data_IF_919664136522
#
_entry.id   IF_919664136522
#
_cell.length_a   1.000
_cell.length_b   1.000
_cell.length_c   1.000
_cell.angle_alpha   90.00
_cell.angle_beta   90.00
_cell.angle_gamma   90.00
#
_symmetry.space_group_name_H-M   'P 1'
#
loop_
_entity.id
_entity.type
_entity.pdbx_description
1 polymer ?
#
# COMPACT_ATOMS: atom_id res chain seq x y z
N UNK A 1 41.11 2.72 -19.93
CA UNK A 1 39.40 2.39 -19.71
C UNK A 1 39.29 2.47 -17.64
N UNK A 2 38.49 3.70 -17.60
CA UNK A 2 38.66 3.67 -16.03
C UNK A 2 37.02 3.54 -15.80
N UNK A 3 36.23 2.95 -16.92
CA UNK A 3 34.85 3.31 -17.00
C UNK A 3 34.23 1.89 -16.12
N UNK A 4 34.90 0.87 -16.69
CA UNK A 4 34.55 -0.41 -16.08
C UNK A 4 33.77 -0.34 -14.67
N UNK A 5 34.62 -0.43 -14.11
CA UNK A 5 34.40 0.15 -12.16
C UNK A 5 33.18 0.65 -11.96
N UNK A 6 33.07 2.00 -12.37
CA UNK A 6 31.58 2.52 -12.17
C UNK A 6 31.17 2.43 -12.74
N UNK A 7 30.39 1.38 -14.11
CA UNK A 7 29.99 0.45 -14.55
C UNK A 7 28.87 -0.03 -13.69
N UNK A 8 29.52 -1.08 -12.99
CA UNK A 8 29.71 -2.18 -12.28
C UNK A 8 28.94 -1.48 -10.93
N UNK A 9 29.16 -0.95 -10.42
CA UNK A 9 29.06 0.14 -9.11
C UNK A 9 27.58 0.72 -9.29
N UNK A 10 27.62 1.38 -10.41
CA UNK A 10 25.97 1.54 -11.21
C UNK A 10 25.03 0.72 -11.57
N UNK A 11 25.39 -0.16 -12.05
CA UNK A 11 24.55 -1.36 -12.20
C UNK A 11 23.84 -1.84 -10.67
N UNK A 12 24.68 -2.20 -10.17
CA UNK A 12 23.94 -3.11 -8.47
C UNK A 12 23.70 -1.66 -7.89
N UNK A 13 23.40 -0.32 -7.85
CA UNK A 13 22.75 0.59 -7.36
C UNK A 13 21.54 0.74 -8.18
N UNK A 14 21.18 0.36 -9.54
CA UNK A 14 20.10 0.42 -10.40
C UNK A 14 19.37 -1.11 -9.74
N UNK A 15 20.23 -2.14 -9.78
CA UNK A 15 19.45 -3.34 -9.31
C UNK A 15 18.61 -3.62 -7.97
N UNK A 16 19.26 -3.10 -7.21
CA UNK A 16 19.09 -2.67 -6.24
C UNK A 16 17.27 -1.30 -5.86
N UNK A 17 17.86 -0.30 -6.70
CA UNK A 17 16.81 0.49 -6.92
C UNK A 17 15.30 -0.11 -7.75
N UNK A 18 15.83 -0.98 -8.35
CA UNK A 18 14.49 -1.85 -9.21
C UNK A 18 13.96 -2.76 -8.24
N UNK A 19 14.28 -3.45 -7.53
CA UNK A 19 13.85 -4.55 -6.41
C UNK A 19 12.94 -3.06 -5.59
N UNK A 20 13.69 -2.51 -4.88
CA UNK A 20 13.18 -1.25 -4.31
C UNK A 20 11.26 -1.02 -5.19
N UNK A 21 11.94 -0.41 -6.00
CA UNK A 21 10.35 -0.26 -7.24
C UNK A 21 9.53 -1.39 -7.07
N UNK A 22 9.93 -2.40 -7.49
CA UNK A 22 8.98 -3.48 -7.96
C UNK A 22 8.04 -4.02 -5.89
N UNK A 23 9.07 -3.45 -4.82
CA UNK A 23 8.18 -3.97 -3.54
C UNK A 23 7.44 -2.83 -3.65
N UNK A 24 7.56 -1.73 -3.78
CA UNK A 24 6.56 -0.53 -3.99
C UNK A 24 5.20 -0.87 -4.36
N UNK A 25 5.34 -1.47 -6.12
CA UNK A 25 4.45 -1.38 -6.89
C UNK A 25 3.54 -2.96 -6.78
N UNK A 26 4.11 -3.92 -6.05
CA UNK A 26 3.18 -4.75 -5.30
C UNK A 26 2.54 -4.73 -4.56
N UNK A 27 3.10 -3.54 -3.62
CA UNK A 27 2.11 -3.06 -2.32
C UNK A 27 1.31 -2.41 -3.18
N UNK A 28 1.51 -1.03 -3.52
CA UNK A 28 0.34 -0.33 -4.45
C UNK A 28 -0.61 -1.79 -5.11
N UNK A 29 -0.45 -2.86 -5.54
CA UNK A 29 -1.44 -3.66 -5.95
C UNK A 29 -2.01 -3.90 -5.25
N UNK A 30 -1.74 -4.28 -3.80
CA UNK A 30 -2.72 -5.30 -3.43
C UNK A 30 -3.62 -3.83 -2.33
N UNK A 31 -2.78 -2.45 -2.21
CA UNK A 31 -3.74 -1.28 -1.79
C UNK A 31 -5.26 -1.36 -2.83
N UNK A 32 -4.56 -1.15 -4.20
CA UNK A 32 -5.31 -0.97 -5.15
C UNK A 32 -6.63 -2.02 -5.37
N UNK A 33 -6.40 -3.42 -5.19
CA UNK A 33 -7.80 -4.44 -5.07
C UNK A 33 -8.24 -4.26 -4.06
N UNK A 34 -7.60 -4.50 -2.91
CA UNK A 34 -8.75 -3.83 -1.56
C UNK A 34 -9.58 -2.41 -1.76
N UNK A 35 -9.03 -1.67 -2.05
CA UNK A 35 -9.73 -0.51 -2.32
C UNK A 35 -10.90 -0.98 -3.36
N UNK A 36 -10.44 -1.54 -4.65
CA UNK A 36 -11.55 -2.23 -5.95
C UNK A 36 -12.51 -2.86 -4.92
N UNK A 37 -12.40 -3.61 -4.41
CA UNK A 37 -13.49 -4.78 -3.98
C UNK A 37 -14.23 -3.75 -2.70
N UNK A 38 -14.27 -3.12 -2.05
CA UNK A 38 -14.91 -2.28 -0.74
C UNK A 38 -15.50 -1.31 -2.14
N UNK A 39 -15.16 -0.87 -2.93
CA UNK A 39 -15.71 0.06 -3.73
C UNK A 39 -16.83 -0.93 -4.68
N UNK A 40 -16.48 -2.16 -5.00
CA UNK A 40 -17.47 -2.60 -6.05
C UNK A 40 -18.26 -3.16 -4.71
N UNK A 41 -18.13 -3.39 -3.67
CA UNK A 41 -19.14 -4.17 -2.27
C UNK A 41 -20.23 -2.75 -2.16
N UNK A 42 -19.29 -1.72 -1.96
CA UNK A 42 -20.25 -0.08 -2.12
C UNK A 42 -21.54 0.21 -3.25
N UNK A 43 -21.06 -0.21 -4.22
CA UNK A 43 -21.62 -0.23 -5.16
C UNK A 43 -22.95 -0.59 -5.96
N UNK A 44 -22.87 -1.85 -4.95
CA UNK A 44 -24.18 -2.79 -5.10
C UNK A 44 -24.78 -2.60 -4.25
N UNK A 45 -24.52 -2.41 -2.86
CA UNK A 45 -25.50 -1.44 -1.76
C UNK A 45 -26.07 -0.88 -2.06
N UNK A 46 -27.71 -0.67 -3.11
CA UNK A 46 -28.54 0.28 -3.02
C UNK A 46 -29.51 0.24 -2.01
N UNK A 47 -29.31 1.72 -1.28
CA UNK A 47 -29.93 2.03 -0.10
C UNK A 47 -30.12 1.64 1.07
N UNK A 48 -29.18 0.70 1.16
CA UNK A 48 -28.70 0.79 2.66
C UNK A 48 -28.09 2.17 3.75
N UNK A 49 -28.80 2.50 4.74
CA UNK A 49 -28.13 3.26 5.66
C UNK A 49 -26.45 2.88 6.12
N UNK A 50 -25.99 1.71 6.12
CA UNK A 50 -24.99 1.22 6.02
C UNK A 50 -23.99 1.19 4.81
N UNK A 51 -23.06 1.94 4.82
CA UNK A 51 -21.78 1.94 3.75
C UNK A 51 -20.69 0.93 3.60
N UNK A 52 -20.77 -0.07 3.20
CA UNK A 52 -19.37 -0.83 3.91
C UNK A 52 -18.26 -0.20 3.74
N UNK A 53 -17.78 0.53 2.69
CA UNK A 53 -16.46 0.95 2.30
C UNK A 53 -16.07 2.43 3.32
N UNK A 54 -17.33 2.86 3.78
CA UNK A 54 -17.29 4.04 5.06
C UNK A 54 -16.81 3.24 6.39
N UNK A 55 -16.89 2.39 6.63
CA UNK A 55 -17.66 1.46 7.75
C UNK A 55 -15.86 1.23 8.09
N UNK A 56 -14.76 0.53 6.61
CA UNK A 56 -13.51 -0.51 6.51
C UNK A 56 -12.85 0.72 6.76
N UNK A 57 -12.75 2.06 6.08
CA UNK A 57 -12.02 2.80 6.24
C UNK A 57 -12.49 3.83 7.30
N UNK A 58 -13.18 3.88 8.40
CA UNK A 58 -13.11 4.01 9.73
C UNK A 58 -12.80 3.42 10.58
N UNK A 59 -12.70 2.18 10.22
CA UNK A 59 -12.22 0.76 10.73
C UNK A 59 -10.02 1.00 10.76
N UNK A 60 -10.09 1.43 9.76
CA UNK A 60 -8.62 1.43 9.22
C UNK A 60 -8.25 2.57 9.70
N UNK A 61 -8.73 3.53 10.16
CA UNK A 61 -8.53 4.99 10.69
C UNK A 61 -8.25 5.08 12.42
N UNK A 62 -9.13 4.34 13.44
CA UNK A 62 -9.30 3.91 14.32
C UNK A 62 -8.13 3.04 14.59
N UNK A 63 -7.33 2.14 13.85
CA UNK A 63 -6.41 1.30 14.13
C UNK A 63 -5.08 2.52 14.34
N UNK A 64 -4.68 3.68 13.87
CA UNK A 64 -3.83 4.88 13.97
C UNK A 64 -4.08 5.40 15.06
N UNK A 65 -5.05 5.69 15.07
CA UNK A 65 -5.36 6.67 16.87
C UNK A 65 -5.53 5.68 18.11
N UNK A 66 -5.13 4.62 18.16
CA UNK A 66 -5.55 3.62 19.24
C UNK A 66 -4.33 3.29 19.67
N UNK A 67 -2.68 3.64 19.42
CA UNK A 67 -1.52 3.91 20.23
C UNK A 67 -1.41 5.14 21.42
N UNK A 68 -2.85 4.76 22.45
CA UNK A 68 -2.66 5.50 23.25
C UNK A 68 -3.37 4.80 24.57
N UNK A 69 -3.01 3.70 24.74
CA UNK A 69 -3.18 3.14 25.94
C UNK A 69 -3.08 1.53 25.72
N UNK A 70 -1.48 1.41 26.00
CA UNK A 70 -1.03 0.22 26.98
C UNK A 70 -0.20 0.48 27.94
N UNK A 71 -0.36 1.55 28.84
CA UNK A 71 0.63 1.52 30.05
C UNK A 71 0.20 -0.13 30.78
N UNK A 72 0.66 -0.50 30.65
CA UNK A 72 1.12 -1.45 32.04
C UNK A 72 2.36 -2.88 31.12
#
# INVERSE_FOLDING_TARGET
LQDGAHCDEARELGEQKLISVRRKISHLQQIEQALNELVQKCSAGHGDVYCPLMASLNDGVEDATTDKHKVR
#
